data_IF_793071040283
#
_entry.id   IF_793071040283
#
_cell.length_a   1.000
_cell.length_b   1.000
_cell.length_c   1.000
_cell.angle_alpha   90.00
_cell.angle_beta   90.00
_cell.angle_gamma   90.00
#
_symmetry.space_group_name_H-M   'P 1'
#
loop_
_entity.id
_entity.type
_entity.pdbx_description
1 polymer ?
#
# COMPACT_ATOMS: atom_id res chain seq x y z
N UNK A 1 -92.19 33.81 17.62
CA UNK A 1 -91.35 34.36 16.99
C UNK A 1 -89.84 33.99 16.48
N UNK A 2 -89.78 34.30 15.17
CA UNK A 2 -88.57 33.92 14.18
C UNK A 2 -87.64 35.19 14.49
N UNK A 3 -86.46 35.68 14.62
CA UNK A 3 -85.39 36.47 13.60
C UNK A 3 -84.37 35.81 14.57
N UNK A 4 -82.69 36.36 14.61
CA UNK A 4 -82.31 35.80 13.57
C UNK A 4 -80.59 35.19 13.84
N UNK A 5 -79.95 34.59 12.98
CA UNK A 5 -78.36 33.96 13.05
C UNK A 5 -77.54 34.92 13.57
N UNK A 6 -76.73 34.63 14.37
CA UNK A 6 -75.34 34.77 14.14
C UNK A 6 -74.24 33.48 14.10
N UNK A 7 -73.85 33.35 12.55
CA UNK A 7 -72.59 32.79 12.37
C UNK A 7 -71.24 33.57 13.20
N UNK A 8 -70.74 32.20 13.99
CA UNK A 8 -69.38 33.28 14.69
C UNK A 8 -68.11 32.14 13.11
N UNK A 9 -67.78 33.14 12.91
CA UNK A 9 -66.40 32.68 12.07
C UNK A 9 -65.47 32.60 12.94
N UNK A 10 -64.95 31.80 13.21
CA UNK A 10 -63.40 31.56 14.20
C UNK A 10 -62.59 31.66 13.05
N UNK A 11 -62.02 32.65 12.99
CA UNK A 11 -60.63 32.59 12.04
C UNK A 11 -59.24 32.67 13.15
N UNK A 12 -58.41 31.17 12.58
CA UNK A 12 -57.45 30.45 12.94
C UNK A 12 -56.61 31.41 12.82
N UNK A 13 -55.80 32.21 13.17
CA UNK A 13 -54.79 32.93 12.93
C UNK A 13 -53.82 31.80 13.12
N UNK A 14 -52.49 30.70 12.07
CA UNK A 14 -51.68 30.85 12.02
C UNK A 14 -50.50 31.29 11.88
N UNK A 15 -50.50 31.54 13.43
CA UNK A 15 -49.16 32.48 13.43
C UNK A 15 -47.82 31.72 13.09
N UNK A 16 -47.27 31.89 11.92
CA UNK A 16 -45.66 31.24 11.32
C UNK A 16 -44.60 31.64 12.20
N UNK A 17 -44.84 30.76 13.04
CA UNK A 17 -43.08 30.90 13.86
C UNK A 17 -42.50 30.45 13.07
N UNK A 18 -41.72 31.29 12.05
CA UNK A 18 -40.27 31.01 11.71
C UNK A 18 -39.28 30.67 12.35
N UNK A 19 -38.96 29.47 12.66
CA UNK A 19 -37.51 28.90 13.00
C UNK A 19 -36.66 29.58 12.63
N UNK A 20 -36.18 30.42 12.71
CA UNK A 20 -34.57 31.02 12.32
C UNK A 20 -33.67 29.92 12.81
N UNK A 21 -33.80 28.90 12.06
CA UNK A 21 -32.17 27.95 11.71
C UNK A 21 -31.35 28.47 12.16
N UNK A 22 -30.87 28.56 13.75
CA UNK A 22 -29.69 29.17 13.88
C UNK A 22 -29.02 28.24 12.83
N UNK A 23 -28.02 28.41 12.04
CA UNK A 23 -26.93 27.53 11.72
C UNK A 23 -25.86 27.65 12.59
N UNK A 24 -26.08 26.33 13.46
CA UNK A 24 -24.81 25.75 14.24
C UNK A 24 -23.11 26.40 13.85
N UNK A 25 -23.02 26.89 14.07
CA UNK A 25 -21.78 27.68 13.63
C UNK A 25 -20.67 27.08 13.98
N UNK A 26 -20.46 26.01 13.37
CA UNK A 26 -19.56 25.16 13.70
C UNK A 26 -17.86 25.99 13.56
N UNK A 27 -17.23 25.65 14.71
CA UNK A 27 -16.08 26.72 14.42
C UNK A 27 -15.16 25.85 13.55
N UNK A 28 -14.67 26.75 12.16
CA UNK A 28 -14.02 25.88 11.53
C UNK A 28 -12.36 25.99 11.73
N UNK A 29 -12.09 24.70 12.61
CA UNK A 29 -10.91 24.35 12.97
C UNK A 29 -10.55 23.40 11.84
N UNK A 30 -9.39 23.57 10.81
CA UNK A 30 -9.35 22.93 9.60
C UNK A 30 -7.99 21.71 10.03
N UNK A 31 -8.19 20.52 9.81
CA UNK A 31 -6.81 19.92 9.77
C UNK A 31 -6.65 18.99 8.80
N UNK A 32 -4.73 19.02 8.61
CA UNK A 32 -4.95 18.36 7.57
C UNK A 32 -3.16 18.21 7.40
N UNK A 33 -2.86 17.19 7.12
CA UNK A 33 -0.98 16.56 7.05
C UNK A 33 -0.89 16.35 5.76
N UNK A 34 0.71 16.21 6.18
CA UNK A 34 2.01 16.22 4.72
C UNK A 34 2.37 14.83 5.35
N UNK A 35 3.11 14.13 4.62
CA UNK A 35 4.14 13.44 4.75
C UNK A 35 5.68 13.72 4.11
N UNK A 36 6.37 14.24 5.22
CA UNK A 36 7.94 14.92 4.82
C UNK A 36 8.52 13.65 4.46
N UNK A 37 9.02 12.70 5.22
CA UNK A 37 9.89 11.87 4.96
C UNK A 37 9.32 9.86 4.95
N UNK A 38 9.62 9.17 4.49
CA UNK A 38 9.55 7.56 4.76
C UNK A 38 10.54 6.85 4.75
N UNK A 39 10.52 6.37 5.97
CA UNK A 39 11.80 4.99 6.80
C UNK A 39 11.02 3.72 6.35
N UNK A 40 11.98 2.91 6.60
CA UNK A 40 11.76 1.36 6.56
C UNK A 40 10.84 1.22 7.83
N UNK A 41 10.71 1.57 9.11
CA UNK A 41 9.75 1.67 10.08
C UNK A 41 8.65 2.04 10.66
N UNK A 42 8.99 3.36 9.06
CA UNK A 42 7.77 4.69 9.82
C UNK A 42 7.98 5.63 8.75
N UNK A 43 7.10 6.58 9.51
CA UNK A 43 6.89 8.09 8.18
C UNK A 43 7.28 9.14 9.48
N UNK A 44 7.93 10.60 8.83
CA UNK A 44 8.06 11.46 9.55
C UNK A 44 6.85 12.33 8.72
N UNK A 45 5.64 12.83 9.30
CA UNK A 45 4.85 13.67 8.99
C UNK A 45 4.46 15.07 9.61
N UNK A 46 3.69 16.18 8.95
CA UNK A 46 3.61 17.51 9.15
C UNK A 46 2.32 17.40 9.58
N UNK A 47 1.40 17.58 10.57
CA UNK A 47 0.01 18.06 10.80
C UNK A 47 0.24 19.28 10.85
N UNK A 48 -1.14 19.97 10.37
CA UNK A 48 -1.09 21.43 10.38
C UNK A 48 -2.53 21.83 10.81
N UNK A 49 -2.68 22.67 12.01
CA UNK A 49 -4.09 22.96 12.56
C UNK A 49 -4.45 24.42 11.93
N UNK A 50 -5.55 24.90 11.97
CA UNK A 50 -5.90 26.13 11.28
C UNK A 50 -6.89 26.84 11.85
N UNK A 51 -6.94 27.40 12.80
CA UNK A 51 -8.11 27.89 13.37
C UNK A 51 -8.59 29.54 13.13
N UNK A 52 -9.41 30.09 11.93
CA UNK A 52 -9.82 31.41 11.66
C UNK A 52 -10.45 32.13 13.41
N UNK A 53 -10.99 31.43 13.52
CA UNK A 53 -12.49 31.80 14.46
C UNK A 53 -12.00 31.90 15.42
N UNK A 54 -11.06 31.72 15.76
CA UNK A 54 -10.32 31.50 17.33
C UNK A 54 -9.55 32.77 17.56
N UNK A 55 -9.90 33.83 18.70
CA UNK A 55 -8.52 35.15 18.93
C UNK A 55 -7.36 34.90 19.13
N UNK A 56 -6.34 35.20 18.68
CA UNK A 56 -5.23 35.37 19.39
C UNK A 56 -4.99 35.87 20.71
N UNK A 57 -3.96 35.04 21.35
CA UNK A 57 -2.52 34.15 21.25
C UNK A 57 -3.64 32.85 20.92
N UNK A 58 -3.67 31.69 20.32
CA UNK A 58 -3.99 30.91 20.20
C UNK A 58 -3.46 29.76 20.93
N UNK A 59 -3.91 28.89 21.41
CA UNK A 59 -3.46 27.09 22.46
C UNK A 59 -3.57 26.20 20.91
N UNK A 60 -3.19 25.71 20.64
CA UNK A 60 -3.53 24.46 19.54
C UNK A 60 -2.60 23.68 20.76
N UNK A 61 -3.67 22.54 20.35
CA UNK A 61 -2.92 20.74 21.37
C UNK A 61 -3.63 19.76 20.50
N UNK A 62 -2.72 19.43 19.91
CA UNK A 62 -2.79 18.21 19.16
C UNK A 62 -3.20 17.18 20.13
N UNK A 63 -4.47 16.32 19.65
CA UNK A 63 -4.82 15.07 20.70
C UNK A 63 -5.11 14.21 19.67
N UNK A 64 -4.56 12.75 20.35
CA UNK A 64 -5.17 11.61 19.79
C UNK A 64 -6.32 10.73 19.97
N UNK A 65 -6.11 9.07 20.16
CA UNK A 65 -7.31 8.74 20.28
C UNK A 65 -7.40 9.01 22.27
N UNK A 66 -8.59 9.00 22.46
CA UNK A 66 -8.86 8.72 24.39
C UNK A 66 -8.94 10.36 24.66
N UNK A 67 -8.85 11.27 23.68
CA UNK A 67 -8.23 12.57 24.23
C UNK A 67 -6.64 12.99 24.51
N UNK A 68 -6.25 11.67 24.56
CA UNK A 68 -4.76 11.92 25.00
C UNK A 68 -3.69 13.00 23.99
N UNK A 69 -2.94 14.23 24.81
CA UNK A 69 -2.27 15.42 24.29
C UNK A 69 -0.75 14.90 23.82
N UNK A 70 -0.66 14.83 22.65
CA UNK A 70 0.27 14.57 22.07
C UNK A 70 1.62 15.81 21.75
N UNK A 71 0.82 17.00 21.50
CA UNK A 71 1.73 17.74 21.55
C UNK A 71 0.71 19.30 21.84
N UNK A 72 1.75 20.72 21.61
CA UNK A 72 0.74 21.67 22.51
C UNK A 72 1.76 23.14 21.67
N UNK A 73 1.33 23.73 20.74
CA UNK A 73 1.75 24.85 20.48
C UNK A 73 1.22 26.07 20.30
N UNK A 74 1.57 27.62 20.83
CA UNK A 74 0.87 27.96 20.74
C UNK A 74 1.52 29.62 20.16
N UNK A 75 0.39 30.14 19.38
CA UNK A 75 0.38 30.89 18.24
C UNK A 75 0.01 32.38 18.21
N UNK A 76 0.41 33.51 18.20
CA UNK A 76 0.13 35.09 18.76
C UNK A 76 -0.17 35.88 17.22
N UNK A 77 -0.66 34.50 16.44
CA UNK A 77 -1.53 35.21 14.94
C UNK A 77 -2.67 34.01 14.60
N UNK A 78 -3.61 34.67 13.73
CA UNK A 78 -3.82 33.59 13.00
C UNK A 78 -3.14 32.60 11.49
N UNK A 79 -2.01 32.67 12.04
CA UNK A 79 -1.24 31.72 11.19
C UNK A 79 -1.54 30.49 11.88
N UNK A 80 -1.75 29.28 11.10
CA UNK A 80 -1.45 27.71 10.99
C UNK A 80 -0.65 27.03 12.08
N UNK A 81 -0.58 26.12 12.83
CA UNK A 81 0.38 25.61 13.85
C UNK A 81 0.42 24.55 12.98
N UNK A 82 2.04 23.77 12.48
CA UNK A 82 2.47 22.96 12.24
C UNK A 82 3.35 22.11 13.07
N UNK A 83 2.75 20.24 13.42
CA UNK A 83 3.26 19.70 14.20
C UNK A 83 4.26 18.49 13.78
N UNK A 84 5.33 18.09 13.80
CA UNK A 84 6.12 17.22 13.13
C UNK A 84 6.25 16.29 13.95
N UNK A 85 5.63 14.79 13.59
CA UNK A 85 5.27 13.41 14.10
C UNK A 85 6.48 12.42 13.50
N UNK A 86 6.54 11.44 14.39
CA UNK A 86 7.05 10.24 13.54
C UNK A 86 6.06 9.11 13.22
N UNK A 87 5.39 8.72 12.68
CA UNK A 87 4.81 7.68 13.36
C UNK A 87 5.38 6.34 12.79
N UNK A 88 4.90 5.22 13.34
CA UNK A 88 5.88 3.55 13.28
C UNK A 88 4.67 2.78 12.53
N UNK A 89 5.33 1.80 11.49
CA UNK A 89 4.66 0.68 11.42
C UNK A 89 3.65 0.15 12.37
N UNK A 90 4.07 -0.13 13.78
CA UNK A 90 3.60 -0.91 14.83
C UNK A 90 2.44 0.42 15.79
N UNK A 91 1.95 1.45 14.98
CA UNK A 91 1.14 2.05 15.55
C UNK A 91 -0.27 1.14 15.67
N UNK A 92 -0.94 0.83 16.60
CA UNK A 92 -1.86 0.68 16.46
C UNK A 92 -2.96 1.55 15.54
N UNK A 93 -3.88 0.81 14.86
CA UNK A 93 -4.73 1.69 14.23
C UNK A 93 -5.56 2.47 14.69
N UNK A 94 -5.82 2.50 16.19
CA UNK A 94 -6.68 3.52 17.12
C UNK A 94 -5.51 4.71 17.21
N UNK A 95 -3.99 4.70 17.24
CA UNK A 95 -2.93 5.53 17.31
C UNK A 95 -2.84 6.62 15.90
N UNK A 96 -3.49 6.17 15.15
CA UNK A 96 -3.60 7.23 13.02
C UNK A 96 -4.76 8.40 13.36
N UNK A 97 -5.46 7.99 14.94
CA UNK A 97 -6.45 9.24 14.28
C UNK A 97 -6.51 10.27 15.46
N UNK A 98 -6.52 11.35 14.86
CA UNK A 98 -5.74 12.69 15.20
C UNK A 98 -7.01 14.06 15.29
N UNK A 99 -6.76 15.05 16.31
CA UNK A 99 -7.60 16.12 16.17
C UNK A 99 -7.36 16.98 16.92
N UNK A 100 -7.59 18.56 16.39
CA UNK A 100 -6.90 19.72 16.93
C UNK A 100 -7.86 20.38 17.71
N UNK A 101 -7.38 20.81 19.00
CA UNK A 101 -8.16 21.86 19.84
C UNK A 101 -7.18 23.05 19.65
N UNK A 102 -8.20 24.09 19.45
CA UNK A 102 -8.04 25.39 19.56
C UNK A 102 -8.39 25.81 20.41
N UNK A 103 -7.69 26.89 21.25
CA UNK A 103 -8.15 27.25 22.76
C UNK A 103 -7.84 29.07 22.79
N UNK A 104 -8.66 29.54 23.23
CA UNK A 104 -7.94 31.25 23.49
C UNK A 104 -8.08 31.36 24.83
N UNK A 105 -7.44 32.55 25.11
CA UNK A 105 -6.91 32.59 26.86
C UNK A 105 -8.21 32.70 27.49
N UNK A 106 -9.41 32.86 26.95
CA UNK A 106 -10.51 32.71 28.05
C UNK A 106 -10.79 31.21 28.43
N UNK A 107 -10.45 30.08 27.90
CA UNK A 107 -10.40 28.80 27.81
C UNK A 107 -11.43 28.41 26.90
N UNK A 108 -12.44 29.11 27.03
CA UNK A 108 -13.27 28.37 25.47
C UNK A 108 -12.33 27.68 24.09
N UNK A 109 -12.90 26.79 23.96
CA UNK A 109 -11.75 25.93 23.22
C UNK A 109 -13.30 25.42 21.99
N UNK A 110 -12.37 24.80 20.54
CA UNK A 110 -12.92 24.66 19.90
C UNK A 110 -11.85 23.34 19.03
N UNK A 111 -12.39 21.84 18.75
CA UNK A 111 -12.41 21.11 18.33
C UNK A 111 -12.44 21.07 16.83
N UNK A 112 -11.51 20.63 16.05
CA UNK A 112 -11.38 20.02 14.57
C UNK A 112 -12.26 18.98 14.19
N UNK A 113 -12.59 18.53 13.04
CA UNK A 113 -13.19 16.98 12.54
C UNK A 113 -11.65 16.43 13.04
N UNK A 114 -11.71 14.54 12.90
CA UNK A 114 -11.07 13.56 13.14
C UNK A 114 -10.10 13.79 11.74
N UNK A 115 -9.05 13.60 12.00
CA UNK A 115 -8.04 12.74 11.02
C UNK A 115 -7.73 11.59 10.81
N UNK A 116 -8.48 10.57 10.19
CA UNK A 116 -7.73 9.37 10.48
C UNK A 116 -6.52 9.39 8.89
N UNK A 117 -5.62 8.57 9.91
CA UNK A 117 -4.19 8.62 8.48
C UNK A 117 -3.96 7.01 7.74
N UNK A 118 -5.11 6.04 7.87
CA UNK A 118 -4.51 4.73 8.11
C UNK A 118 -4.31 4.59 6.38
N UNK A 119 -4.22 4.82 5.49
CA UNK A 119 -4.60 4.47 3.99
C UNK A 119 -3.00 5.11 3.43
N UNK A 120 -3.37 6.57 3.22
CA UNK A 120 -2.64 7.64 2.66
C UNK A 120 -0.59 7.68 3.25
N UNK A 121 -0.64 6.90 3.94
CA UNK A 121 0.57 7.03 5.03
C UNK A 121 1.24 5.65 4.27
N UNK A 122 0.68 4.63 4.19
CA UNK A 122 1.46 2.90 4.30
C UNK A 122 1.83 2.68 3.10
N UNK A 123 1.04 2.67 1.80
CA UNK A 123 1.01 1.88 1.17
C UNK A 123 1.57 2.15 -0.68
N UNK A 124 2.33 2.08 -1.42
CA UNK A 124 2.54 2.30 -2.63
C UNK A 124 2.57 1.32 -3.39
N UNK A 125 2.14 1.33 -4.55
CA UNK A 125 1.84 0.31 -5.53
C UNK A 125 2.88 0.09 -6.05
N UNK A 126 3.01 -1.58 -6.49
CA UNK A 126 4.01 -2.36 -7.38
C UNK A 126 4.63 -1.21 -8.58
N UNK A 127 5.91 -1.13 -9.01
CA UNK A 127 6.32 -0.50 -10.48
C UNK A 127 7.53 -0.93 -10.76
N UNK A 128 7.31 -0.76 -11.81
CA UNK A 128 8.90 -1.14 -12.78
C UNK A 128 9.25 -2.64 -12.40
N UNK A 129 8.41 -3.24 -12.66
CA UNK A 129 8.90 -4.87 -12.35
C UNK A 129 9.59 -5.51 -13.30
N UNK A 130 10.79 -5.55 -13.01
CA UNK A 130 11.86 -6.49 -13.64
C UNK A 130 12.50 -8.09 -13.42
N UNK A 131 12.57 -8.32 -14.89
CA UNK A 131 12.74 -9.97 -14.65
C UNK A 131 14.13 -10.21 -15.69
N UNK A 132 14.27 -11.20 -15.11
CA UNK A 132 16.20 -11.74 -15.74
C UNK A 132 16.14 -12.72 -15.66
N UNK A 133 16.50 -13.75 -16.51
CA UNK A 133 16.20 -15.18 -17.29
C UNK A 133 17.61 -15.39 -17.62
N UNK A 134 18.45 -16.57 -16.66
CA UNK A 134 19.39 -16.98 -16.94
C UNK A 134 19.83 -18.43 -17.04
N UNK A 135 19.86 -18.75 -18.48
CA UNK A 135 20.24 -20.33 -18.70
C UNK A 135 21.91 -20.55 -18.44
N UNK A 136 21.70 -21.39 -17.58
CA UNK A 136 23.16 -22.06 -17.35
C UNK A 136 23.23 -23.80 -17.74
N UNK A 137 24.36 -23.87 -18.40
CA UNK A 137 24.69 -25.40 -18.53
C UNK A 137 26.01 -25.43 -18.07
N UNK A 138 26.03 -25.66 -16.47
CA UNK A 138 27.32 -25.79 -16.26
C UNK A 138 27.82 -27.15 -15.30
N UNK A 139 28.24 -28.48 -16.02
CA UNK A 139 28.96 -29.60 -15.53
C UNK A 139 27.73 -30.48 -14.64
N UNK A 140 26.72 -30.05 -14.38
CA UNK A 140 25.94 -30.63 -13.21
C UNK A 140 24.66 -30.52 -13.73
N UNK A 141 24.52 -30.21 -15.41
CA UNK A 141 22.63 -30.12 -16.10
C UNK A 141 22.31 -29.13 -16.59
N UNK A 142 21.83 -28.34 -17.08
CA UNK A 142 21.24 -27.13 -17.23
C UNK A 142 19.96 -26.90 -16.15
N UNK A 143 20.17 -25.70 -15.69
CA UNK A 143 19.62 -24.82 -14.53
C UNK A 143 19.10 -23.41 -14.61
N UNK A 144 17.75 -22.75 -14.71
CA UNK A 144 17.40 -21.28 -15.27
C UNK A 144 17.59 -20.60 -14.10
N UNK A 145 17.58 -19.83 -13.59
CA UNK A 145 17.92 -18.88 -12.63
C UNK A 145 17.16 -17.29 -12.88
N UNK A 146 16.25 -17.01 -12.57
CA UNK A 146 14.79 -16.09 -12.46
C UNK A 146 15.51 -15.15 -11.42
N UNK A 147 15.84 -13.66 -11.89
CA UNK A 147 15.62 -12.54 -10.85
C UNK A 147 14.81 -11.69 -10.88
N UNK A 148 14.02 -11.68 -9.68
CA UNK A 148 12.59 -10.25 -10.15
C UNK A 148 13.03 -9.65 -8.79
N UNK A 149 12.83 -7.88 -9.42
CA UNK A 149 12.73 -7.10 -8.80
C UNK A 149 11.89 -6.23 -9.24
N UNK A 150 11.26 -5.16 -7.83
CA UNK A 150 10.52 -3.76 -8.32
C UNK A 150 11.53 -3.04 -7.98
N UNK A 151 11.66 -1.26 -8.76
CA UNK A 151 12.16 -0.24 -8.26
C UNK A 151 11.21 0.25 -7.39
N UNK A 152 10.32 0.06 -6.87
CA UNK A 152 9.59 0.80 -5.83
C UNK A 152 8.14 -0.27 -5.54
N UNK A 153 7.77 -0.01 -4.22
CA UNK A 153 6.83 -0.90 -4.07
C UNK A 153 6.71 -1.08 -1.80
N UNK A 154 5.81 -0.99 -1.50
CA UNK A 154 5.47 -0.81 -0.14
C UNK A 154 5.80 -2.54 0.14
N UNK A 155 6.36 -3.02 1.40
CA UNK A 155 6.42 -4.34 1.78
C UNK A 155 5.12 -4.39 2.73
N UNK A 156 4.97 -5.91 2.83
CA UNK A 156 5.37 -7.05 2.38
C UNK A 156 4.94 -7.24 0.64
N UNK A 157 6.44 -7.57 -0.47
CA UNK A 157 5.69 -7.80 -1.59
C UNK A 157 6.23 -9.14 -1.56
N UNK A 158 5.55 -9.83 -2.43
CA UNK A 158 5.39 -10.92 -2.72
C UNK A 158 5.42 -11.25 -3.98
N UNK A 159 6.64 -12.32 -4.14
CA UNK A 159 7.37 -12.17 -5.73
C UNK A 159 6.96 -13.94 -5.96
N UNK A 160 6.23 -13.86 -7.32
CA UNK A 160 6.13 -15.44 -7.83
C UNK A 160 6.61 -16.02 -8.86
N UNK A 161 6.70 -16.82 -9.80
CA UNK A 161 6.97 -17.19 -10.79
C UNK A 161 5.49 -18.14 -11.31
N UNK A 162 4.95 -17.49 -12.58
CA UNK A 162 3.97 -17.35 -12.94
C UNK A 162 4.14 -18.37 -14.14
N UNK A 163 3.30 -19.41 -14.31
CA UNK A 163 3.44 -20.13 -16.17
C UNK A 163 1.96 -18.99 -16.90
N UNK A 164 2.22 -19.12 -18.02
CA UNK A 164 1.28 -18.59 -19.28
C UNK A 164 0.14 -18.93 -19.05
N UNK A 165 0.19 -20.37 -18.51
CA UNK A 165 -1.57 -20.84 -17.70
C UNK A 165 -1.81 -20.07 -16.88
N UNK A 166 -1.28 -19.37 -16.11
CA UNK A 166 -1.70 -18.12 -14.58
C UNK A 166 -1.04 -18.98 -13.45
N UNK A 167 -0.48 -20.65 -13.77
CA UNK A 167 -0.51 -21.22 -12.39
C UNK A 167 0.90 -20.87 -12.02
N UNK A 168 1.16 -20.29 -10.49
CA UNK A 168 2.46 -20.38 -9.48
C UNK A 168 2.97 -21.41 -9.19
N UNK A 169 4.19 -21.80 -10.02
CA UNK A 169 5.28 -22.35 -9.43
C UNK A 169 6.42 -22.34 -8.35
N UNK A 170 6.71 -21.40 -8.23
CA UNK A 170 7.50 -20.70 -6.83
C UNK A 170 7.10 -19.32 -6.45
N UNK A 171 7.51 -18.90 -5.47
CA UNK A 171 6.72 -17.79 -4.31
C UNK A 171 7.75 -17.78 -3.66
N UNK A 172 8.29 -16.51 -3.30
CA UNK A 172 8.91 -15.92 -2.30
C UNK A 172 8.62 -14.60 -2.07
N UNK A 173 9.22 -14.70 -0.75
CA UNK A 173 8.80 -12.65 -0.09
C UNK A 173 9.83 -12.46 0.68
N UNK A 174 11.43 -11.88 -0.01
CA UNK A 174 12.44 -11.43 0.56
C UNK A 174 12.31 -10.35 1.57
N UNK A 175 13.34 -9.91 1.76
CA UNK A 175 13.18 -8.60 2.72
C UNK A 175 13.04 -7.65 1.66
N UNK A 176 12.65 -6.21 2.23
CA UNK A 176 12.69 -5.04 1.69
C UNK A 176 13.91 -5.06 1.03
N UNK A 177 13.73 -4.58 -0.57
CA UNK A 177 14.44 -4.04 -0.99
C UNK A 177 15.36 -5.41 -1.58
N UNK A 178 15.31 -6.60 -1.59
CA UNK A 178 16.04 -7.59 -1.80
C UNK A 178 15.38 -8.31 -3.26
N UNK A 179 16.16 -8.60 -4.28
CA UNK A 179 15.10 -9.58 -5.12
C UNK A 179 14.87 -10.75 -4.84
N UNK A 180 13.65 -11.81 -5.52
CA UNK A 180 13.39 -13.05 -5.20
C UNK A 180 14.31 -13.33 -6.58
N UNK A 181 14.81 -14.66 -6.05
CA UNK A 181 15.58 -15.29 -6.95
C UNK A 181 15.28 -16.70 -7.25
N UNK A 182 14.75 -17.28 -8.34
CA UNK A 182 14.13 -18.57 -8.57
C UNK A 182 15.27 -19.13 -9.17
N UNK A 183 15.52 -20.82 -8.62
CA UNK A 183 16.43 -21.50 -9.63
C UNK A 183 15.54 -22.82 -9.76
N UNK A 184 15.56 -23.64 -11.04
CA UNK A 184 14.57 -24.70 -10.98
C UNK A 184 15.17 -25.02 -12.18
N UNK A 185 15.02 -26.38 -12.70
CA UNK A 185 15.50 -27.44 -13.70
C UNK A 185 14.94 -26.87 -15.41
N UNK A 186 14.78 -26.50 -16.16
CA UNK A 186 14.05 -26.73 -17.75
C UNK A 186 13.45 -27.96 -17.74
N UNK A 187 12.28 -27.92 -18.41
CA UNK A 187 11.17 -28.99 -18.77
C UNK A 187 12.17 -29.27 -20.02
N UNK A 188 11.22 -30.70 -20.43
CA UNK A 188 11.81 -30.79 -21.98
C UNK A 188 11.32 -30.40 -22.95
N UNK A 189 10.27 -29.61 -22.79
CA UNK A 189 9.48 -28.48 -23.82
C UNK A 189 9.94 -27.32 -23.50
N UNK A 190 10.10 -26.11 -24.62
CA UNK A 190 9.77 -24.92 -24.23
C UNK A 190 8.53 -24.34 -23.39
N UNK A 191 8.65 -23.56 -22.18
CA UNK A 191 7.62 -22.81 -21.77
C UNK A 191 8.01 -21.80 -21.44
N UNK A 192 6.78 -20.82 -21.01
CA UNK A 192 6.78 -19.67 -21.18
C UNK A 192 6.62 -18.93 -19.83
N UNK A 193 7.26 -18.18 -18.94
CA UNK A 193 7.11 -17.24 -17.63
C UNK A 193 7.45 -16.24 -17.38
N UNK A 194 6.72 -15.99 -16.71
CA UNK A 194 6.47 -14.18 -16.00
C UNK A 194 6.95 -14.25 -14.73
N UNK A 195 7.23 -13.05 -13.72
CA UNK A 195 7.36 -12.52 -12.95
C UNK A 195 6.16 -11.93 -12.59
N UNK A 196 5.88 -12.60 -11.32
CA UNK A 196 4.25 -11.76 -10.81
C UNK A 196 5.24 -10.98 -8.76
N UNK A 197 4.99 -9.27 -9.36
CA UNK A 197 5.16 -8.72 -7.80
C UNK A 197 3.99 -8.37 -7.26
N UNK A 198 3.63 -8.52 -5.65
CA UNK A 198 2.31 -8.21 -5.51
C UNK A 198 1.96 -8.03 -3.74
N UNK A 199 1.47 -6.66 -3.91
CA UNK A 199 1.62 -6.03 -2.86
C UNK A 199 -0.02 -6.23 -2.32
N UNK A 200 -0.51 -5.36 -0.84
CA UNK A 200 -1.76 -5.52 -0.56
C UNK A 200 -2.63 -4.23 -1.44
N UNK A 201 -1.97 -3.43 -2.36
CA UNK A 201 -2.60 -2.69 -3.45
C UNK A 201 -2.40 -2.76 -4.89
N UNK A 202 -1.59 -3.44 -4.81
CA UNK A 202 -1.55 -3.81 -6.79
C UNK A 202 -0.59 -4.90 -7.17
N UNK A 203 -1.09 -5.52 -8.26
CA UNK A 203 -0.30 -7.05 -8.42
C UNK A 203 0.23 -6.48 -9.99
N UNK A 204 1.66 -6.55 -10.34
CA UNK A 204 3.00 -6.43 -11.82
C UNK A 204 2.80 -7.49 -12.45
N UNK A 205 2.75 -7.50 -13.56
CA UNK A 205 3.62 -8.67 -14.16
C UNK A 205 4.77 -8.17 -14.65
N UNK A 206 6.28 -9.06 -15.38
CA UNK A 206 6.86 -8.81 -16.41
C UNK A 206 6.67 -9.13 -17.75
N UNK A 207 6.69 -9.28 -18.85
CA UNK A 207 6.94 -9.68 -19.65
C UNK A 207 7.13 -10.94 -19.84
N UNK A 208 6.50 -11.95 -20.35
CA UNK A 208 6.76 -13.47 -20.35
C UNK A 208 7.71 -13.70 -21.37
N UNK A 209 8.50 -14.48 -20.85
CA UNK A 209 10.15 -15.05 -21.40
C UNK A 209 9.99 -16.03 -22.01
N UNK A 210 10.25 -16.67 -23.21
CA UNK A 210 10.36 -18.32 -23.21
C UNK A 210 11.88 -18.71 -22.40
N UNK A 211 10.83 -19.49 -21.99
CA UNK A 211 12.55 -20.68 -21.46
C UNK A 211 12.93 -22.18 -22.18
N UNK A 212 13.71 -22.33 -23.20
CA UNK A 212 13.96 -23.46 -23.45
C UNK A 212 13.89 -25.05 -23.03
N UNK A 213 13.96 -25.73 -23.90
CA UNK A 213 14.07 -27.05 -22.74
C UNK A 213 15.24 -27.40 -22.55
N UNK A 214 15.92 -28.12 -21.40
CA UNK A 214 16.79 -28.32 -21.18
C UNK A 214 17.19 -29.93 -21.77
N UNK A 215 17.67 -29.85 -22.28
CA UNK A 215 18.63 -30.76 -23.57
C UNK A 215 20.00 -31.22 -22.99
N UNK A 216 20.11 -32.80 -22.73
CA UNK A 216 21.44 -32.98 -22.31
C UNK A 216 22.15 -32.63 -23.92
N UNK A 217 22.68 -31.89 -23.98
CA UNK A 217 23.81 -32.26 -25.55
C UNK A 217 24.19 -32.99 -25.77
N UNK A 218 24.75 -34.02 -25.17
CA UNK A 218 25.55 -35.17 -24.69
C UNK A 218 24.73 -36.36 -25.86
N UNK A 219 23.19 -36.57 -26.03
CA UNK A 219 22.32 -37.27 -27.29
C UNK A 219 22.39 -36.85 -28.49
N UNK A 220 23.14 -35.64 -29.20
CA UNK A 220 23.06 -34.85 -30.27
C UNK A 220 23.99 -36.05 -30.70
N UNK A 221 25.20 -36.33 -30.26
CA UNK A 221 26.29 -36.66 -31.03
C UNK A 221 26.15 -38.33 -31.67
N UNK A 222 24.48 -38.94 -31.09
CA UNK A 222 24.11 -40.09 -31.42
C UNK A 222 23.83 -40.36 -32.53
N UNK A 223 23.07 -38.69 -33.07
CA UNK A 223 22.01 -39.09 -34.43
C UNK A 223 22.77 -38.54 -35.61
N UNK A 224 24.34 -38.01 -35.06
CA UNK A 224 24.87 -37.61 -36.33
C UNK A 224 25.48 -39.10 -37.27
N UNK A 225 25.45 -40.00 -36.93
CA UNK A 225 26.42 -41.05 -37.69
C UNK A 225 25.06 -42.10 -38.01
N UNK A 226 24.61 -42.24 -38.62
CA UNK A 226 23.63 -42.91 -38.86
C UNK A 226 23.79 -43.22 -40.42
N UNK A 227 25.22 -43.42 -40.64
CA UNK A 227 25.85 -43.85 -42.17
C UNK A 227 27.32 -44.89 -42.07
N UNK A 228 26.55 -46.02 -40.72
CA UNK A 228 27.78 -47.43 -41.15
C UNK A 228 27.33 -48.68 -40.40
N UNK A 229 26.85 -49.75 -40.29
CA UNK A 229 26.36 -50.82 -39.61
C UNK A 229 27.74 -51.62 -39.37
N UNK A 230 27.63 -51.17 -37.40
CA UNK A 230 28.24 -52.05 -36.64
C UNK A 230 29.00 -52.15 -35.25
N UNK A 231 28.50 -52.87 -34.35
CA UNK A 231 28.87 -53.17 -33.45
C UNK A 231 27.93 -52.58 -31.91
N UNK A 232 27.53 -53.26 -31.21
CA UNK A 232 27.19 -53.28 -29.57
C UNK A 232 27.57 -52.16 -28.80
N UNK A 233 27.42 -50.69 -28.44
CA UNK A 233 28.48 -50.45 -27.10
C UNK A 233 28.19 -51.19 -26.05
N UNK A 234 28.57 -51.72 -25.30
CA UNK A 234 29.14 -52.11 -24.14
C UNK A 234 29.80 -51.47 -23.00
N UNK A 235 29.12 -51.11 -21.85
CA UNK A 235 30.54 -50.35 -20.89
C UNK A 235 31.02 -51.41 -20.24
N UNK A 236 32.44 -51.47 -20.25
CA UNK A 236 32.96 -52.20 -19.21
C UNK A 236 33.72 -50.98 -18.06
N UNK A 237 33.69 -50.92 -16.96
CA UNK A 237 34.03 -50.28 -16.09
C UNK A 237 33.63 -49.83 -14.64
N UNK A 238 33.61 -51.09 -13.51
CA UNK A 238 33.38 -50.99 -12.36
C UNK A 238 34.87 -50.85 -11.76
N UNK A 239 34.82 -49.78 -10.61
CA UNK A 239 35.85 -49.78 -10.06
C UNK A 239 35.91 -50.39 -8.67
N UNK A 240 37.08 -51.08 -8.11
CA UNK A 240 37.09 -51.84 -7.31
C UNK A 240 36.78 -51.16 -5.90
N UNK A 241 36.68 -51.55 -4.80
CA UNK A 241 36.93 -52.21 -2.92
C UNK A 241 36.17 -53.38 -3.07
#
# INVERSE_FOLDING_TARGET
MRLPGLLCLAVLAASSFSEVQEEEITPDVSIAYKVLEVFPKGRRVLITCHALQVPPPITYSLCGTKNIKVAKKVVKTHKPASFSLNITLKSSPDLLTYFCRAASTSGAHVDSARLQMYWELWSKPVSELRANFALWDRGSGPRVEVSCQVSSGSPPITYSLVGKDGQVHLQQRPRPGEPANFSFLPSQTSDWFQCQAENNISVQHSALTLVPPGRDQKMQDCQGLWSAPSLPCCPTGAPTI
#
